data_IF_375748938046
#
_entry.id   IF_375748938046
#
_cell.length_a   1.000
_cell.length_b   1.000
_cell.length_c   1.000
_cell.angle_alpha   90.00
_cell.angle_beta   90.00
_cell.angle_gamma   90.00
#
_symmetry.space_group_name_H-M   'P 1'
#
loop_
_entity.id
_entity.type
_entity.pdbx_description
1 polymer ?
#
# COMPACT_ATOMS: atom_id res chain seq x y z
N UNK A 1 -11.86 -19.80 8.95
CA UNK A 1 -11.82 -21.48 8.38
C UNK A 1 -12.12 -21.75 7.47
N UNK A 2 -12.48 -22.81 7.08
CA UNK A 2 -12.35 -23.35 5.67
C UNK A 2 -13.41 -22.80 5.09
N UNK A 3 -13.62 -22.73 3.86
CA UNK A 3 -15.01 -22.69 2.95
C UNK A 3 -14.94 -22.69 1.19
N UNK A 4 -15.58 -23.66 1.19
CA UNK A 4 -15.62 -23.75 -0.69
C UNK A 4 -16.18 -22.98 -1.60
N UNK A 5 -16.18 -22.95 -2.81
CA UNK A 5 -16.49 -22.02 -4.14
C UNK A 5 -16.42 -22.18 -5.14
N UNK A 6 -17.55 -22.06 -6.00
CA UNK A 6 -17.45 -22.37 -6.74
C UNK A 6 -16.53 -21.84 -8.12
N UNK A 7 -15.67 -20.63 -7.69
CA UNK A 7 -15.17 -20.00 -9.01
C UNK A 7 -14.11 -19.23 -8.57
N UNK A 8 -12.98 -18.78 -8.68
CA UNK A 8 -12.05 -17.36 -8.62
C UNK A 8 -11.82 -16.55 -10.06
N UNK A 9 -12.35 -14.94 -9.68
CA UNK A 9 -12.56 -14.46 -8.64
C UNK A 9 -14.11 -15.59 -7.89
N UNK A 10 -14.36 -14.93 -7.02
CA UNK A 10 -15.87 -15.52 -6.62
C UNK A 10 -16.91 -14.70 -6.97
N UNK A 11 -18.07 -15.26 -7.38
CA UNK A 11 -19.01 -14.77 -7.96
C UNK A 11 -19.92 -14.07 -7.14
N UNK A 12 -20.36 -12.77 -7.63
CA UNK A 12 -21.11 -11.83 -6.68
C UNK A 12 -19.55 -11.16 -5.97
N UNK A 13 -18.43 -11.19 -6.08
CA UNK A 13 -17.42 -9.58 -5.86
C UNK A 13 -17.57 -8.46 -6.13
N UNK A 14 -17.84 -7.53 -5.21
CA UNK A 14 -18.26 -6.75 -5.64
C UNK A 14 -16.58 -5.61 -4.91
N UNK A 15 -16.19 -5.03 -6.55
CA UNK A 15 -15.11 -4.35 -5.98
C UNK A 15 -15.38 -3.02 -5.89
N UNK A 16 -14.97 -2.87 -4.46
CA UNK A 16 -15.50 -1.89 -3.87
C UNK A 16 -14.43 -0.47 -3.57
N UNK A 17 -14.75 0.58 -3.86
CA UNK A 17 -13.22 1.82 -3.62
C UNK A 17 -12.95 2.02 -2.13
N UNK A 18 -12.17 2.15 -1.69
CA UNK A 18 -11.68 3.27 -0.31
C UNK A 18 -11.02 4.05 -1.00
N UNK A 19 -10.94 5.37 -1.25
CA UNK A 19 -10.60 6.50 -1.36
C UNK A 19 -9.68 6.75 0.02
N UNK A 20 -8.28 6.89 -0.47
CA UNK A 20 -7.36 7.75 0.45
C UNK A 20 -8.37 9.44 0.83
N UNK A 21 -7.46 9.85 2.15
CA UNK A 21 -7.79 11.51 2.17
C UNK A 21 -6.97 11.44 3.62
N UNK A 22 -6.52 12.91 3.35
CA UNK A 22 -5.68 13.77 5.08
C UNK A 22 -5.89 14.82 4.87
N UNK A 23 -5.40 15.40 5.82
CA UNK A 23 -4.96 16.94 5.75
C UNK A 23 -3.49 17.30 5.68
N UNK A 24 -2.47 16.09 4.96
CA UNK A 24 -1.46 16.35 4.37
C UNK A 24 -0.50 15.73 5.92
N UNK A 25 -0.92 14.89 6.32
CA UNK A 25 -0.39 14.29 8.00
C UNK A 25 -0.32 13.45 7.76
N UNK A 26 -0.71 12.21 6.69
CA UNK A 26 -0.73 10.91 6.96
C UNK A 26 0.62 10.15 7.15
N UNK A 27 1.48 10.59 7.34
CA UNK A 27 2.92 10.36 8.30
C UNK A 27 2.27 9.09 9.55
N UNK A 28 2.81 8.71 9.60
CA UNK A 28 2.43 7.24 10.47
C UNK A 28 1.23 6.93 10.91
N UNK A 29 0.97 5.83 11.86
CA UNK A 29 -0.60 5.37 12.81
C UNK A 29 -0.65 6.46 13.35
N UNK A 30 -0.14 7.38 13.90
CA UNK A 30 -1.03 8.71 14.44
C UNK A 30 -1.02 9.66 13.42
N UNK A 31 -0.87 9.54 12.40
CA UNK A 31 -1.46 10.59 11.10
C UNK A 31 -2.87 10.73 11.34
N UNK A 32 -3.21 11.59 10.27
CA UNK A 32 -4.53 11.87 10.00
C UNK A 32 -5.30 11.10 8.46
N UNK A 33 -4.16 10.07 7.79
CA UNK A 33 -5.19 8.69 6.80
C UNK A 33 -5.88 8.25 7.22
N UNK A 34 -7.37 8.98 5.90
CA UNK A 34 -8.71 8.23 6.06
C UNK A 34 -8.65 7.70 4.84
N UNK A 35 -9.04 6.16 4.87
CA UNK A 35 -9.63 5.59 4.33
C UNK A 35 -11.38 5.14 3.95
N UNK A 36 -12.02 5.79 3.04
CA UNK A 36 -13.08 5.71 2.88
C UNK A 36 -13.99 5.72 2.03
N UNK A 37 -15.08 5.08 2.01
CA UNK A 37 -16.25 5.16 0.19
C UNK A 37 -16.84 6.65 -0.03
N UNK A 38 -16.31 7.26 0.38
CA UNK A 38 -16.84 8.26 0.01
C UNK A 38 -15.92 8.83 -1.11
N UNK A 39 -16.05 9.70 -2.09
CA UNK A 39 -14.71 10.52 -2.99
C UNK A 39 -14.10 11.75 -2.19
N UNK A 40 -12.72 12.05 -2.50
CA UNK A 40 -12.40 13.42 -1.82
C UNK A 40 -12.90 14.43 -2.06
N UNK A 41 -13.05 15.36 -1.53
CA UNK A 41 -12.67 16.81 -1.99
C UNK A 41 -11.61 17.33 -2.22
N UNK A 42 -11.31 18.87 -2.41
CA UNK A 42 -10.24 19.59 -2.38
C UNK A 42 -9.28 19.53 -1.05
N UNK A 43 -8.30 18.55 -1.22
CA UNK A 43 -7.53 18.36 -0.03
C UNK A 43 -5.64 18.45 0.15
N UNK A 44 -5.34 19.02 0.73
CA UNK A 44 -3.32 18.82 0.23
C UNK A 44 -3.03 17.14 0.06
N UNK A 45 -2.22 17.11 -0.46
CA UNK A 45 -1.39 15.75 -0.84
C UNK A 45 -0.53 15.38 0.50
N UNK A 46 -0.16 14.27 0.70
CA UNK A 46 0.76 13.72 1.35
C UNK A 46 2.10 13.58 1.17
N UNK A 47 3.18 13.85 1.78
CA UNK A 47 4.50 14.00 1.61
C UNK A 47 5.32 12.96 2.56
N UNK A 48 6.63 12.24 1.99
CA UNK A 48 7.67 11.87 2.91
C UNK A 48 8.84 11.72 2.34
N UNK A 49 9.91 11.25 2.71
CA UNK A 49 11.76 11.18 1.94
C UNK A 49 11.85 9.64 2.00
N UNK A 50 12.24 9.00 0.92
CA UNK A 50 12.37 7.82 0.52
C UNK A 50 13.97 7.59 0.70
N UNK A 51 15.00 7.22 1.54
CA UNK A 51 16.39 7.25 1.51
C UNK A 51 16.36 5.97 1.37
N UNK A 52 17.39 5.51 0.18
CA UNK A 52 17.80 4.08 -0.36
C UNK A 52 18.78 3.31 0.94
N UNK A 53 19.39 4.17 1.80
CA UNK A 53 20.31 3.79 2.80
C UNK A 53 19.60 3.68 4.19
N UNK A 54 18.10 3.99 4.47
CA UNK A 54 17.54 3.71 5.35
C UNK A 54 16.11 3.12 5.08
N UNK A 55 15.98 2.32 4.46
CA UNK A 55 14.89 1.85 3.76
C UNK A 55 14.15 0.99 5.02
N UNK A 56 12.60 1.03 4.92
CA UNK A 56 11.43 0.31 5.83
C UNK A 56 11.96 -1.60 5.63
N UNK A 57 11.81 -1.99 6.87
CA UNK A 57 12.12 -2.90 7.48
C UNK A 57 11.25 -3.97 6.77
N UNK A 58 11.65 -5.05 6.22
CA UNK A 58 10.32 -6.28 5.95
C UNK A 58 10.23 -6.71 7.15
N UNK A 59 8.90 -6.82 7.77
CA UNK A 59 8.31 -7.07 8.96
C UNK A 59 7.15 -8.42 8.13
N UNK A 60 7.08 -9.61 8.28
CA UNK A 60 5.73 -10.25 7.84
C UNK A 60 5.68 -10.75 6.23
N UNK A 61 4.88 -10.39 6.11
CA UNK A 61 4.65 -10.29 4.34
C UNK A 61 4.65 -11.78 3.68
N UNK A 62 5.23 -11.91 2.41
CA UNK A 62 5.45 -13.02 1.23
C UNK A 62 6.57 -13.34 0.68
N UNK A 63 7.21 -13.03 2.66
CA UNK A 63 8.88 -13.60 2.38
C UNK A 63 8.94 -15.32 2.23
N UNK A 64 10.14 -14.87 1.47
CA UNK A 64 10.92 -16.87 1.65
C UNK A 64 11.43 -16.56 3.04
N UNK A 65 11.11 -17.94 3.66
CA UNK A 65 11.03 -18.11 4.76
C UNK A 65 13.11 -18.88 4.79
N UNK A 66 13.91 -18.09 4.68
CA UNK A 66 15.14 -18.03 4.84
C UNK A 66 15.96 -17.99 6.01
N UNK A 67 14.96 -18.62 6.93
CA UNK A 67 15.88 -18.56 8.68
C UNK A 67 16.00 -17.61 9.46
N UNK A 68 16.04 -16.69 8.73
CA UNK A 68 16.56 -15.11 9.05
C UNK A 68 15.23 -13.90 9.83
N UNK A 69 14.37 -14.33 9.42
CA UNK A 69 13.03 -13.48 8.78
C UNK A 69 12.00 -14.57 8.91
N UNK A 70 10.82 -14.18 10.08
CA UNK A 70 9.10 -14.86 9.99
C UNK A 70 8.50 -14.46 8.73
N UNK A 71 7.91 -15.00 8.01
CA UNK A 71 7.08 -14.36 6.61
C UNK A 71 5.53 -14.77 7.38
N UNK A 72 4.37 -14.14 6.85
CA UNK A 72 3.63 -14.23 7.10
C UNK A 72 2.61 -12.74 8.12
N UNK A 73 1.59 -13.01 8.78
CA UNK A 73 0.97 -12.02 9.57
C UNK A 73 1.25 -11.32 10.32
N UNK A 74 2.63 -9.83 10.40
CA UNK A 74 3.42 -9.68 11.71
C UNK A 74 3.08 -8.52 11.61
N UNK A 75 2.90 -7.94 13.45
CA UNK A 75 2.92 -6.85 13.68
C UNK A 75 3.47 -5.96 13.08
N UNK A 76 2.81 -4.62 12.28
CA UNK A 76 3.62 -3.41 11.47
C UNK A 76 3.29 -2.23 12.43
N UNK A 77 3.37 -2.03 13.85
CA UNK A 77 3.47 -0.67 14.84
C UNK A 77 4.76 -0.45 14.41
N UNK A 78 5.60 -0.79 14.43
CA UNK A 78 6.93 -0.29 14.64
C UNK A 78 7.88 0.00 13.38
N UNK A 79 6.76 -0.54 11.92
CA UNK A 79 6.83 -0.09 10.67
C UNK A 79 6.02 1.30 10.59
N UNK A 80 5.17 1.54 11.05
CA UNK A 80 4.06 2.35 11.01
C UNK A 80 4.36 3.35 12.00
N UNK A 81 5.84 3.67 12.59
CA UNK A 81 5.96 4.21 13.33
C UNK A 81 7.26 5.44 12.36
N UNK A 82 7.63 5.09 11.50
CA UNK A 82 8.63 5.52 10.83
C UNK A 82 7.71 6.88 9.99
N UNK A 83 8.34 7.60 9.67
CA UNK A 83 8.27 9.14 8.97
C UNK A 83 7.72 8.78 7.01
N UNK A 84 8.26 7.70 6.80
CA UNK A 84 8.95 7.55 5.21
C UNK A 84 7.54 6.31 5.19
N UNK A 85 6.89 5.93 5.88
CA UNK A 85 4.97 4.93 5.75
C UNK A 85 4.05 6.24 6.30
N UNK A 86 3.52 6.26 4.83
CA UNK A 86 1.71 6.64 4.76
C UNK A 86 0.48 5.82 5.49
N UNK A 87 0.32 5.79 6.59
CA UNK A 87 -1.02 5.49 7.17
C UNK A 87 -2.06 5.61 6.45
N UNK A 88 -3.13 5.25 5.81
CA UNK A 88 -4.37 5.41 5.90
C UNK A 88 -5.78 4.50 6.14
N UNK A 89 -6.51 5.00 7.04
CA UNK A 89 -6.65 4.09 8.18
C UNK A 89 -8.48 4.16 8.54
N UNK A 90 -9.54 2.74 8.12
CA UNK A 90 -11.16 3.14 7.84
C UNK A 90 -11.69 3.93 9.38
N UNK A 91 -12.75 4.61 9.41
CA UNK A 91 -13.35 4.26 11.28
C UNK A 91 -13.27 2.70 11.47
N UNK A 92 -13.45 2.35 12.81
CA UNK A 92 -14.02 1.19 13.35
C UNK A 92 -14.85 0.76 12.33
N UNK A 93 -15.29 -0.63 12.19
CA UNK A 93 -16.31 -0.98 11.11
C UNK A 93 -17.52 -1.40 12.09
N UNK A 94 -18.22 -1.10 11.60
CA UNK A 94 -19.81 -1.23 12.54
C UNK A 94 -19.89 -2.98 12.26
N UNK A 95 -19.81 -3.39 11.67
CA UNK A 95 -19.84 -4.65 10.91
C UNK A 95 -18.75 -5.71 10.52
N UNK A 96 -19.10 -6.79 10.46
CA UNK A 96 -18.12 -7.67 9.57
C UNK A 96 -18.01 -6.93 8.24
N UNK A 97 -16.71 -6.84 7.48
CA UNK A 97 -16.29 -7.33 6.29
C UNK A 97 -15.36 -7.95 5.54
N UNK A 98 -15.84 -9.44 4.67
CA UNK A 98 -15.21 -9.70 3.97
C UNK A 98 -14.70 -9.19 2.88
N UNK A 99 -13.11 -9.75 2.71
CA UNK A 99 -12.36 -9.50 1.71
C UNK A 99 -11.95 -10.48 1.02
N UNK A 100 -12.40 -11.03 -0.06
CA UNK A 100 -11.75 -12.21 -0.55
C UNK A 100 -11.77 -12.12 -2.42
N UNK A 101 -10.40 -12.09 -2.92
CA UNK A 101 -10.04 -11.36 -4.00
C UNK A 101 -8.97 -11.15 -4.39
N UNK A 102 -8.71 -10.64 -5.56
CA UNK A 102 -7.23 -9.73 -5.61
C UNK A 102 -7.63 -8.52 -5.14
N UNK A 103 -6.31 -7.06 -5.02
CA UNK A 103 -6.69 -6.48 -4.54
C UNK A 103 -5.54 -5.28 -4.98
N UNK A 104 -5.72 -4.39 -5.36
CA UNK A 104 -5.43 -3.28 -5.79
C UNK A 104 -5.30 -1.91 -5.38
N UNK A 105 -4.31 -1.29 -5.39
CA UNK A 105 -3.73 0.33 -5.39
C UNK A 105 -4.12 0.86 -6.42
N UNK A 106 -4.70 1.80 -6.60
CA UNK A 106 -4.98 2.96 -8.03
C UNK A 106 -3.86 4.47 -7.30
N UNK A 107 -2.65 4.89 -7.02
CA UNK A 107 -1.87 5.43 -6.54
C UNK A 107 -1.97 6.58 -7.66
N UNK A 108 -2.19 7.86 -7.41
CA UNK A 108 -2.22 8.88 -8.26
C UNK A 108 -0.64 9.78 -7.37
N UNK A 109 0.93 9.43 -7.74
CA UNK A 109 1.62 10.32 -6.99
C UNK A 109 2.71 10.62 -8.32
N UNK A 110 3.75 11.12 -7.52
CA UNK A 110 4.79 12.04 -7.97
C UNK A 110 6.44 11.62 -7.15
N UNK A 111 6.93 11.28 -7.75
CA UNK A 111 8.46 11.44 -7.13
C UNK A 111 9.47 12.72 -7.29
N UNK A 112 10.77 13.11 -6.57
CA UNK A 112 11.70 13.81 -7.22
C UNK A 112 12.63 13.43 -7.67
N UNK A 113 12.97 11.85 -8.56
CA UNK A 113 13.50 11.36 -8.93
C UNK A 113 13.20 10.74 -10.31
N UNK A 114 13.68 10.32 -10.86
CA UNK A 114 13.37 9.61 -11.91
C UNK A 114 13.31 8.20 -12.34
N UNK A 115 13.31 7.54 -11.50
CA UNK A 115 12.80 6.11 -11.32
C UNK A 115 12.82 6.17 -9.36
N UNK A 116 11.34 5.11 -8.73
CA UNK A 116 11.33 5.14 -7.49
C UNK A 116 10.31 3.53 -7.11
N UNK A 117 10.08 3.27 -6.29
CA UNK A 117 9.18 2.23 -5.64
C UNK A 117 8.25 3.11 -5.16
N UNK A 118 7.09 2.58 -5.57
CA UNK A 118 5.82 2.81 -4.42
C UNK A 118 5.16 1.19 -4.33
N UNK A 119 4.90 1.09 -3.14
CA UNK A 119 4.71 0.11 -2.08
C UNK A 119 3.37 0.01 -1.18
N UNK A 120 2.66 -0.53 -1.23
CA UNK A 120 1.11 -0.58 -0.30
C UNK A 120 1.24 -1.99 0.31
N UNK A 121 0.80 -1.95 1.69
CA UNK A 121 0.48 -3.31 2.50
C UNK A 121 -0.80 -3.02 2.95
N UNK A 122 -1.91 -3.92 2.63
CA UNK A 122 -3.44 -4.05 3.56
C UNK A 122 -3.17 -4.76 4.78
N UNK A 123 -4.02 -3.89 5.88
CA UNK A 123 -3.18 -4.46 7.05
C UNK A 123 -4.87 -4.50 8.20
N UNK A 124 -4.84 -5.52 8.71
CA UNK A 124 -5.84 -5.92 9.89
C UNK A 124 -5.43 -5.07 11.06
N UNK A 125 -6.15 -4.00 11.48
CA UNK A 125 -6.10 -3.65 12.65
C UNK A 125 -6.76 -3.82 13.91
N UNK A 126 -6.47 -4.26 14.95
CA UNK A 126 -7.38 -4.85 16.10
C UNK A 126 -7.74 -3.77 16.84
N UNK A 127 -8.90 -4.22 17.84
CA UNK A 127 -9.55 -3.26 18.50
C UNK A 127 -8.34 -2.94 19.34
N UNK A 128 -7.38 -3.83 20.07
CA UNK A 128 -6.39 -3.44 21.08
C UNK A 128 -5.08 -2.33 20.32
N UNK A 129 -5.28 -2.23 19.04
CA UNK A 129 -3.96 -1.58 18.33
C UNK A 129 -3.33 -2.66 18.15
N UNK A 130 -2.79 -3.86 17.99
CA UNK A 130 -2.36 -4.87 17.05
C UNK A 130 -2.02 -4.10 15.52
N UNK A 131 -1.38 -4.25 14.37
CA UNK A 131 -2.07 -4.15 13.62
C UNK A 131 -0.92 -4.85 12.58
N UNK A 132 -1.88 -5.98 11.49
CA UNK A 132 -1.53 -6.84 11.17
C UNK A 132 -1.11 -7.27 9.85
N UNK A 133 0.01 -7.79 8.82
CA UNK A 133 -0.34 -7.12 7.09
C UNK A 133 -0.90 -8.06 7.01
N UNK A 134 -1.56 -7.88 6.38
CA UNK A 134 -2.60 -9.04 5.11
C UNK A 134 -2.16 -9.09 3.97
N UNK A 135 -1.86 -7.79 2.65
CA UNK A 135 -1.18 -8.29 1.52
C UNK A 135 -0.97 -7.34 0.85
N UNK A 136 0.27 -7.70 0.20
CA UNK A 136 1.35 -6.49 -0.08
C UNK A 136 1.47 -6.21 -1.58
N UNK A 137 2.58 -5.39 -2.02
CA UNK A 137 2.46 -5.27 -3.55
C UNK A 137 3.39 -3.75 -3.61
N UNK A 138 4.16 -3.75 -4.68
CA UNK A 138 4.67 -2.93 -4.80
C UNK A 138 4.94 -2.65 -7.02
N UNK A 139 5.25 -1.31 -7.36
CA UNK A 139 5.47 -0.96 -8.29
C UNK A 139 6.66 -0.38 -8.64
N UNK A 140 7.38 -0.67 -9.14
CA UNK A 140 8.90 0.08 -9.74
C UNK A 140 8.59 1.04 -10.54
N UNK A 141 8.67 2.11 -10.60
CA UNK A 141 7.80 3.39 -11.33
C UNK A 141 7.94 3.29 -12.55
N UNK A 142 9.84 3.02 -13.17
CA UNK A 142 9.91 2.93 -14.47
C UNK A 142 9.23 1.85 -15.39
N UNK A 143 8.94 0.81 -14.98
CA UNK A 143 8.01 -0.74 -15.25
C UNK A 143 6.22 -0.66 -15.10
N UNK A 144 5.88 0.85 -14.85
CA UNK A 144 4.16 1.12 -14.18
C UNK A 144 3.83 0.40 -15.48
N UNK A 145 4.41 1.34 -17.02
CA UNK A 145 2.95 0.56 -18.19
C UNK A 145 3.52 -1.02 -18.49
N UNK A 146 4.24 -2.13 -17.85
CA UNK A 146 5.24 -3.53 -18.34
C UNK A 146 6.59 -3.54 -17.90
N UNK A 147 6.35 -4.53 -17.69
CA UNK A 147 7.75 -5.21 -17.01
C UNK A 147 9.02 -5.23 -18.16
N UNK A 148 8.64 -5.07 -19.58
CA UNK A 148 9.44 -5.52 -20.58
C UNK A 148 9.67 -4.10 -21.20
N UNK A 149 9.37 -3.02 -20.45
CA UNK A 149 9.19 -1.81 -21.26
C UNK A 149 9.49 -0.72 -20.21
N UNK A 150 10.48 -0.62 -19.69
CA UNK A 150 11.44 0.40 -18.84
C UNK A 150 11.16 2.08 -19.19
N UNK A 151 10.55 2.90 -18.50
CA UNK A 151 10.42 4.05 -19.03
C UNK A 151 10.44 5.13 -18.12
N UNK A 152 11.55 5.91 -17.66
CA UNK A 152 11.84 6.54 -16.80
C UNK A 152 10.28 7.52 -16.52
N UNK A 153 10.19 7.89 -15.08
CA UNK A 153 9.15 8.89 -14.69
C UNK A 153 9.99 10.44 -14.80
N UNK A 154 9.10 11.29 -15.22
CA UNK A 154 9.35 12.98 -15.43
C UNK A 154 9.74 13.33 -13.89
N UNK A 155 10.82 13.61 -13.28
CA UNK A 155 10.82 14.18 -11.72
C UNK A 155 9.41 15.63 -11.65
N UNK A 156 8.75 14.95 -10.12
CA UNK A 156 6.99 16.15 -10.15
C UNK A 156 6.09 15.98 -10.70
N UNK A 157 6.32 15.01 -12.10
CA UNK A 157 4.75 14.76 -12.62
C UNK A 157 4.09 13.92 -12.09
N UNK A 158 2.51 14.05 -11.75
CA UNK A 158 1.52 13.60 -11.34
C UNK A 158 1.52 12.39 -11.99
N UNK A 159 1.66 10.93 -11.63
CA UNK A 159 1.93 9.62 -12.19
C UNK A 159 0.78 8.48 -12.15
N UNK A 160 -0.13 8.10 -12.74
CA UNK A 160 -0.93 6.99 -12.05
C UNK A 160 -0.38 5.61 -12.30
N UNK A 161 -0.40 5.03 -10.68
CA UNK A 161 0.03 3.93 -10.99
C UNK A 161 -0.80 2.71 -10.28
N UNK A 162 -0.74 1.91 -10.51
CA UNK A 162 -1.63 0.73 -10.39
C UNK A 162 -0.54 -0.67 -9.75
N UNK A 163 -0.81 -0.64 -8.71
CA UNK A 163 -0.36 -1.22 -7.65
C UNK A 163 -1.41 -2.58 -7.33
N UNK A 164 -0.50 -4.08 -7.72
CA UNK A 164 -1.14 -5.51 -7.47
C UNK A 164 -0.66 -5.72 -5.98
N UNK A 165 -1.69 -6.17 -4.94
CA UNK A 165 -1.23 -5.91 -3.82
C UNK A 165 -1.34 -8.05 -3.90
N UNK A 166 -1.70 -8.62 -5.02
CA UNK A 166 -2.32 -9.86 -5.46
C UNK A 166 -3.13 -10.24 -4.39
N UNK A 167 -3.65 -11.51 -4.09
CA UNK A 167 -5.10 -11.64 -3.45
C UNK A 167 -5.06 -12.34 -1.82
N UNK A 168 -5.89 -11.44 -1.27
CA UNK A 168 -6.23 -12.52 0.24
C UNK A 168 -7.44 -12.84 0.11
N UNK A 169 -7.81 -13.71 1.33
CA UNK A 169 -9.19 -13.98 1.82
C UNK A 169 -8.87 -13.36 3.54
N UNK A 170 -10.26 -12.47 4.13
CA UNK A 170 -9.61 -12.39 5.58
C UNK A 170 -11.60 -11.77 5.54
N UNK A 171 -12.24 -11.38 6.79
CA UNK A 171 -12.57 -10.76 7.36
C UNK A 171 -12.58 -9.97 8.26
N UNK A 172 -12.36 -8.74 7.88
CA UNK A 172 -12.10 -7.78 9.25
C UNK A 172 -12.96 -7.77 9.85
N UNK A 173 -12.93 -8.03 11.54
CA UNK A 173 -14.20 -7.90 12.59
C UNK A 173 -15.23 -6.80 12.64
N UNK A 174 -16.06 -6.74 13.10
CA UNK A 174 -16.60 -5.57 13.47
C UNK A 174 -15.22 -4.90 14.90
N UNK A 175 -15.13 -3.86 15.07
CA UNK A 175 -14.69 -3.15 15.57
C UNK A 175 -12.77 -3.64 15.09
N UNK A 176 -12.75 -3.50 14.13
CA UNK A 176 -11.27 -3.92 13.56
C UNK A 176 -11.13 -2.60 12.17
N UNK A 177 -10.10 -2.20 12.04
CA UNK A 177 -10.23 -1.07 11.19
C UNK A 177 -9.36 -1.77 10.30
N UNK A 178 -9.67 -0.90 8.63
CA UNK A 178 -9.04 -1.50 7.21
C UNK A 178 -8.03 -0.36 7.28
N UNK A 179 -6.83 -0.77 7.11
CA UNK A 179 -5.43 0.03 7.25
C UNK A 179 -4.71 -0.12 5.76
N UNK A 180 -4.29 0.77 5.15
CA UNK A 180 -3.30 0.75 3.85
C UNK A 180 -2.24 1.72 4.18
N UNK A 181 -0.87 1.26 4.40
CA UNK A 181 0.27 1.71 4.11
C UNK A 181 0.97 2.02 3.10
N UNK A 182 1.27 3.11 2.82
CA UNK A 182 1.96 3.09 1.54
C UNK A 182 3.50 3.79 2.07
N UNK A 183 4.28 3.00 1.15
CA UNK A 183 5.86 3.54 1.57
C UNK A 183 6.78 3.12 0.14
N UNK A 184 8.43 3.52 0.23
CA UNK A 184 8.62 3.56 -1.18
C UNK A 184 9.76 2.18 -1.30
N UNK A 185 9.96 1.73 0.28
CA UNK A 185 10.86 0.40 0.69
C UNK A 185 10.10 -0.68 1.19
N UNK A 186 10.62 -2.28 1.14
CA UNK A 186 10.13 -2.96 2.18
C UNK A 186 11.42 -4.24 2.22
N UNK A 187 12.84 -3.97 2.60
CA UNK A 187 14.08 -4.69 2.71
C UNK A 187 14.32 -5.61 3.74
N UNK A 188 14.49 -6.55 3.51
CA UNK A 188 14.99 -7.22 1.73
C UNK A 188 14.18 -7.98 1.17
N UNK A 189 12.84 -8.07 1.81
CA UNK A 189 11.52 -9.00 0.55
C UNK A 189 12.25 -8.03 -0.91
N UNK A 190 11.90 -6.97 -1.15
CA UNK A 190 12.04 -6.66 -2.00
C UNK A 190 13.37 -5.49 -2.38
N UNK A 191 14.37 -5.47 -3.38
CA UNK A 191 15.23 -4.57 -3.26
C UNK A 191 15.37 -3.38 -3.22
N UNK A 192 16.39 -2.60 -2.74
CA UNK A 192 15.87 -1.09 -2.78
C UNK A 192 16.20 -0.48 -4.41
N UNK A 193 14.71 0.49 -4.54
CA UNK A 193 15.35 1.56 -5.55
C UNK A 193 16.17 2.40 -5.38
N UNK A 194 17.35 2.44 -5.55
CA UNK A 194 18.33 3.76 -5.64
C UNK A 194 18.18 5.58 -6.07
N UNK A 195 16.66 5.14 -7.09
CA UNK A 195 16.23 6.61 -7.30
C UNK A 195 16.81 7.30 -8.38
N UNK A 196 18.31 6.49 -8.84
CA UNK A 196 19.10 7.00 -10.18
C UNK A 196 18.12 6.67 -11.68
N UNK A 197 17.72 5.49 -11.74
CA UNK A 197 16.73 4.92 -12.90
C UNK A 197 17.59 4.14 -13.56
N UNK A 198 18.71 3.57 -12.60
CA UNK A 198 20.26 2.93 -13.40
C UNK A 198 19.36 1.19 -13.37
N UNK A 199 20.38 0.30 -14.08
CA UNK A 199 20.00 -1.01 -14.03
C UNK A 199 20.05 -1.58 -12.61
N UNK A 200 19.78 -2.82 -11.54
CA UNK A 200 19.73 -3.18 -10.54
C UNK A 200 21.10 -3.72 -10.36
N UNK A 201 21.55 -3.45 -9.02
CA UNK A 201 22.68 -3.64 -8.34
C UNK A 201 23.98 -2.56 -8.35
N UNK A 202 23.94 -1.90 -9.35
CA UNK A 202 24.96 -1.42 -10.20
C UNK A 202 25.23 -0.38 -9.44
N UNK A 203 24.29 0.82 -8.50
CA UNK A 203 24.88 1.82 -7.93
C UNK A 203 25.38 1.55 -6.17
N UNK A 204 26.46 2.33 -6.07
CA UNK A 204 27.12 2.25 -4.83
C UNK A 204 26.16 3.47 -3.61
N UNK A 205 25.68 4.07 -4.72
CA UNK A 205 24.69 5.78 -3.37
C UNK A 205 23.57 5.74 -4.56
N UNK A 206 22.62 6.03 -3.57
CA UNK A 206 21.34 6.33 -3.53
C UNK A 206 21.15 7.50 -3.84
N UNK A 207 19.70 8.37 -4.38
CA UNK A 207 19.37 9.50 -4.17
C UNK A 207 18.43 9.91 -3.51
N UNK A 208 18.41 10.41 -2.41
CA UNK A 208 17.35 10.93 -1.59
C UNK A 208 16.01 11.24 -2.15
N UNK A 209 14.81 11.03 -2.23
CA UNK A 209 13.68 11.21 -3.14
C UNK A 209 12.36 11.79 -2.40
N UNK A 210 12.32 12.60 -2.44
CA UNK A 210 10.67 13.02 -2.34
C UNK A 210 9.44 12.58 -2.85
N UNK A 211 8.34 11.69 -2.22
CA UNK A 211 7.43 11.56 -2.78
C UNK A 211 6.56 12.23 -2.80
N UNK A 212 5.07 12.19 -3.48
CA UNK A 212 3.98 12.61 -2.91
C UNK A 212 3.11 12.07 -3.47
N UNK A 213 1.72 11.52 -2.66
CA UNK A 213 0.52 11.37 -3.03
C UNK A 213 -0.64 11.83 -2.74
N UNK A 214 -0.93 12.12 -4.27
CA UNK A 214 -1.99 13.37 -4.30
C UNK A 214 -3.65 12.00 -4.34
N UNK A 215 -4.51 12.96 -3.70
CA UNK A 215 -6.01 12.26 -3.04
C UNK A 215 -6.88 13.14 -3.20
N UNK A 216 -6.89 14.01 -3.79
CA UNK A 216 -8.00 15.02 -4.44
C UNK A 216 -8.87 14.88 -5.50
N UNK A 217 -9.61 15.53 -5.32
CA UNK A 217 -10.82 15.60 -6.15
C UNK A 217 -10.42 15.38 -7.54
N UNK A 218 -9.24 15.63 -8.29
CA UNK A 218 -9.06 15.92 -9.36
C UNK A 218 -7.96 14.45 -9.50
N UNK A 219 -7.37 14.19 -8.08
CA UNK A 219 -6.12 12.80 -8.19
C UNK A 219 -6.79 12.18 -7.37
N UNK A 220 -7.99 11.22 -7.16
CA UNK A 220 -8.61 10.38 -5.80
C UNK A 220 -8.03 8.79 -6.12
N UNK A 221 -6.87 8.94 -5.62
CA UNK A 221 -6.02 8.00 -5.28
C UNK A 221 -7.22 6.64 -4.38
N UNK A 222 -7.40 5.94 -4.63
CA UNK A 222 -8.26 4.22 -3.66
C UNK A 222 -7.67 2.92 -4.14
N UNK A 223 -7.80 2.38 -2.28
CA UNK A 223 -7.88 0.83 -2.59
C UNK A 223 -8.89 0.17 -3.25
N UNK A 224 -8.77 -0.56 -3.95
CA UNK A 224 -9.86 -1.36 -4.45
C UNK A 224 -10.02 -3.04 -4.34
N UNK A 225 -10.83 -3.16 -3.29
CA UNK A 225 -11.41 -4.33 -2.41
C UNK A 225 -11.94 -5.26 -2.81
N UNK A 226 -11.91 -5.96 -2.92
CA UNK A 226 -12.64 -7.72 -3.72
C UNK A 226 -13.93 -7.82 -2.33
N UNK A 227 -14.58 -6.82 -1.94
CA UNK A 227 -15.70 -7.14 -0.97
C UNK A 227 -17.07 -8.06 -1.43
N UNK A 228 -16.97 -9.34 -0.07
CA UNK A 228 -18.27 -10.23 -0.64
C UNK A 228 -19.01 -9.58 0.56
N UNK A 229 -20.50 -9.88 -0.51
CA UNK A 229 -21.45 -9.40 0.33
C UNK A 229 -21.93 -10.35 0.91
N UNK A 230 -22.40 -9.44 2.31
CA UNK A 230 -23.34 -10.39 3.14
C UNK A 230 -24.36 -11.40 2.81
N UNK A 231 -24.10 -12.59 2.81
CA UNK A 231 -25.45 -13.53 2.50
C UNK A 231 -26.90 -13.17 3.13
N UNK A 232 -27.66 -13.01 2.16
CA UNK A 232 -29.22 -12.48 2.61
C UNK A 232 -29.81 -13.28 3.42
#
# INVERSE_FOLDING_TARGET
EWRDADGWPLPGTEFTRFFLSSRGNARTAAGDGLLSRDAPGPQPPDRYIYDPLNPVPTTGGRLLYTGRRAPGPLDQGRVEARDDVLCYTTPELAEDLEVTGPVKLHLLASTSAVDTDFMAKLVDVYPNGAAFNIAEGVVRSKYREGLLSPKPVVPGAVTHYVIDLASTSIVFKRGHRIRLDITSSNFPQIDRNMNTGNPFGVDAEGIVALQTVYHDDRYASYLELPVIPARA
#
